data_IF_351133962871
#
_entry.id   IF_351133962871
#
_cell.length_a   1.000
_cell.length_b   1.000
_cell.length_c   1.000
_cell.angle_alpha   90.00
_cell.angle_beta   90.00
_cell.angle_gamma   90.00
#
_symmetry.space_group_name_H-M   'P 1'
#
loop_
_entity.id
_entity.type
_entity.pdbx_description
1 polymer ?
#
# COMPACT_ATOMS: atom_id res chain seq x y z
N UNK A 1 5.90 13.98 -9.85
CA UNK A 1 5.11 13.71 -8.57
C UNK A 1 3.79 12.42 -9.11
N UNK A 2 3.45 11.55 -8.86
CA UNK A 2 1.70 11.01 -9.18
C UNK A 2 1.58 10.39 -7.92
N UNK A 3 0.49 10.65 -7.57
CA UNK A 3 -0.51 9.35 -6.48
C UNK A 3 -1.33 8.62 -7.16
N UNK A 4 -2.14 7.76 -6.47
CA UNK A 4 -3.30 6.67 -6.36
C UNK A 4 -3.31 6.50 -5.40
N UNK A 5 -4.92 5.95 -5.07
CA UNK A 5 -5.39 5.50 -3.68
C UNK A 5 -6.10 4.05 -4.25
N UNK A 6 -5.97 2.84 -3.84
CA UNK A 6 -7.28 1.70 -4.11
C UNK A 6 -7.27 1.30 -2.86
N UNK A 7 -8.56 1.58 -2.89
CA UNK A 7 -9.84 0.79 -1.75
C UNK A 7 -10.13 -0.30 -1.97
N UNK A 8 -9.42 -1.78 -0.97
CA UNK A 8 -10.03 -2.96 -1.41
C UNK A 8 -11.07 -3.21 -0.78
N UNK A 9 -11.92 -4.02 -0.81
CA UNK A 9 -13.18 -4.82 -0.26
C UNK A 9 -12.63 -5.01 1.18
N UNK A 10 -11.25 -5.66 1.41
CA UNK A 10 -11.29 -5.81 2.60
C UNK A 10 -10.91 -4.64 4.13
N UNK A 11 -11.39 -3.35 3.23
CA UNK A 11 -11.23 -2.26 4.03
C UNK A 11 -9.81 -1.67 4.19
N UNK A 12 -8.53 -1.84 3.29
CA UNK A 12 -7.86 -1.29 3.66
C UNK A 12 -7.50 -0.58 2.27
N UNK A 13 -6.72 0.38 2.43
CA UNK A 13 -6.45 1.40 0.69
C UNK A 13 -4.72 1.31 0.97
N UNK A 14 -4.53 1.26 -0.67
CA UNK A 14 -3.12 1.37 -0.68
C UNK A 14 -2.43 2.71 -1.27
N UNK A 15 -2.04 4.06 -0.53
CA UNK A 15 -1.77 4.77 -1.48
C UNK A 15 -0.20 4.41 -2.01
N UNK A 16 -0.02 4.84 -2.98
CA UNK A 16 0.74 4.58 -4.44
C UNK A 16 1.30 5.87 -4.63
N UNK A 17 2.29 6.19 -4.68
CA UNK A 17 3.12 7.53 -5.22
C UNK A 17 4.17 6.81 -6.08
N UNK A 18 4.50 7.75 -6.77
CA UNK A 18 5.53 7.53 -8.25
C UNK A 18 6.36 8.81 -8.34
N UNK A 19 7.67 8.38 -8.08
CA UNK A 19 8.57 9.30 -8.40
C UNK A 19 8.98 9.44 -9.92
N UNK A 20 8.95 10.76 -10.28
CA UNK A 20 9.55 10.42 -11.88
C UNK A 20 10.48 10.00 -12.27
N UNK A 21 11.89 9.83 -11.69
CA UNK A 21 12.77 9.02 -12.08
C UNK A 21 13.19 7.77 -10.73
N UNK A 22 12.62 7.74 -10.16
CA UNK A 22 11.86 6.70 -9.04
C UNK A 22 11.51 5.46 -9.22
N UNK A 23 11.82 4.47 -8.11
CA UNK A 23 10.41 3.62 -7.89
C UNK A 23 9.51 4.15 -6.90
N UNK A 24 8.71 3.00 -7.17
CA UNK A 24 7.15 3.29 -5.86
C UNK A 24 7.43 3.42 -4.66
N UNK A 25 6.19 4.20 -4.19
CA UNK A 25 6.60 3.77 -3.23
C UNK A 25 4.72 3.44 -2.17
N UNK A 26 4.80 2.44 -1.52
CA UNK A 26 3.78 2.02 -1.08
C UNK A 26 3.14 2.34 0.50
N UNK A 27 2.09 2.81 1.14
CA UNK A 27 1.61 2.43 2.25
C UNK A 27 0.81 2.54 2.59
N UNK A 28 0.26 1.43 3.37
CA UNK A 28 -1.05 1.00 4.03
C UNK A 28 -1.93 1.50 4.55
N UNK A 29 -3.43 1.90 4.77
CA UNK A 29 -3.95 2.78 4.85
C UNK A 29 -5.25 2.18 5.58
N UNK A 30 -5.58 2.43 6.67
CA UNK A 30 -7.00 1.91 7.31
C UNK A 30 -7.71 2.85 7.93
N UNK A 31 -8.80 3.16 7.27
CA UNK A 31 -9.79 4.03 8.65
C UNK A 31 -9.43 5.40 8.26
N UNK A 32 -8.23 5.79 7.31
CA UNK A 32 -7.96 7.18 6.84
C UNK A 32 -6.90 7.57 7.24
N UNK A 33 -5.95 6.25 8.29
CA UNK A 33 -4.40 6.62 8.73
C UNK A 33 -3.40 5.69 8.08
N UNK A 34 -1.96 5.76 8.56
CA UNK A 34 -1.37 4.78 8.33
C UNK A 34 -1.89 3.66 9.11
N UNK A 35 -1.51 2.40 8.37
CA UNK A 35 -1.66 1.02 9.03
C UNK A 35 -0.35 0.86 9.05
N UNK A 36 0.29 0.63 10.72
CA UNK A 36 1.75 -0.19 10.24
C UNK A 36 1.80 -1.52 11.13
N UNK A 37 0.38 -1.80 11.41
CA UNK A 37 0.19 -3.17 11.90
C UNK A 37 0.04 -4.43 11.04
N UNK A 38 0.06 -4.15 9.95
CA UNK A 38 -0.01 -5.40 9.24
C UNK A 38 1.07 -6.25 9.14
N UNK A 39 0.87 -7.18 8.57
CA UNK A 39 2.40 -8.08 7.72
C UNK A 39 2.92 -7.34 6.62
N UNK A 40 2.39 -6.56 5.52
CA UNK A 40 2.62 -5.98 4.88
C UNK A 40 4.08 -4.90 4.85
N UNK A 41 3.76 -4.60 5.93
CA UNK A 41 4.88 -3.21 6.32
C UNK A 41 4.89 -2.45 7.85
N UNK A 42 5.66 -2.30 8.84
CA UNK A 42 5.80 -1.50 10.26
C UNK A 42 5.80 0.18 9.75
N UNK A 43 6.02 0.46 8.14
CA UNK A 43 6.46 1.71 7.62
C UNK A 43 5.66 1.67 6.01
N UNK A 44 6.61 2.89 5.73
CA UNK A 44 6.29 2.84 4.10
C UNK A 44 7.15 1.68 3.49
N UNK A 45 6.50 0.97 2.07
CA UNK A 45 7.50 0.47 1.17
C UNK A 45 8.20 1.47 0.35
N UNK A 46 9.15 1.10 0.18
CA UNK A 46 9.96 2.60 -0.77
C UNK A 46 11.12 1.44 -1.47
N UNK A 47 10.96 2.43 -2.59
CA UNK A 47 11.60 2.03 -3.80
C UNK A 47 11.43 0.62 -4.13
N UNK A 48 10.07 0.63 -4.61
CA UNK A 48 9.83 -0.60 -5.36
C UNK A 48 9.74 -0.56 -6.96
N UNK A 49 10.14 -1.77 -6.94
CA UNK A 49 9.68 -1.63 -9.03
C UNK A 49 8.63 -2.04 -9.18
N UNK A 50 8.19 -1.82 -10.89
CA UNK A 50 6.56 -1.75 -10.79
C UNK A 50 5.80 -3.04 -10.56
N UNK A 51 7.08 -4.26 -10.91
CA UNK A 51 6.76 -5.63 -10.50
C UNK A 51 6.65 -5.70 -8.76
N UNK A 52 7.38 -5.36 -7.96
CA UNK A 52 6.98 -5.52 -6.92
C UNK A 52 6.15 -4.82 -6.22
N UNK A 53 5.56 -3.61 -6.75
CA UNK A 53 4.93 -2.76 -6.34
C UNK A 53 3.66 -3.25 -6.56
N UNK A 54 3.45 -3.91 -7.56
CA UNK A 54 2.16 -4.75 -7.69
C UNK A 54 1.56 -6.21 -6.73
N UNK A 55 2.97 -6.94 -6.48
CA UNK A 55 3.02 -8.06 -5.54
C UNK A 55 2.21 -7.37 -4.22
N UNK A 56 3.26 -6.36 -3.88
CA UNK A 56 2.50 -5.56 -2.57
C UNK A 56 1.22 -5.06 -2.68
N UNK A 57 0.51 -4.75 -3.72
CA UNK A 57 -0.89 -4.37 -3.62
C UNK A 57 -1.81 -5.83 -4.00
N UNK A 58 -1.22 -6.92 -4.25
CA UNK A 58 -2.06 -8.05 -4.39
C UNK A 58 -1.82 -8.63 -3.13
N UNK A 59 -0.79 -8.31 -2.06
CA UNK A 59 -0.54 -8.84 -0.61
C UNK A 59 -1.37 -7.82 -0.05
N UNK A 60 -2.09 -6.46 0.13
CA UNK A 60 -2.93 -5.83 0.58
C UNK A 60 -4.02 -6.24 0.34
N UNK A 61 -4.29 -6.66 -0.59
CA UNK A 61 -6.06 -6.87 -1.06
C UNK A 61 -5.79 -8.41 -0.40
N UNK A 62 -5.00 -8.93 0.07
CA UNK A 62 -5.58 -10.51 0.44
C UNK A 62 -5.33 -11.00 2.06
N UNK A 63 -5.28 -9.37 2.36
CA UNK A 63 -5.05 -9.00 3.98
C UNK A 63 -6.43 -9.69 4.72
N UNK A 64 -6.81 -9.93 5.56
CA UNK A 64 -8.19 -10.21 6.05
C UNK A 64 -8.83 -9.28 6.14
N UNK A 65 -10.02 -9.02 6.39
CA UNK A 65 -11.13 -8.25 6.44
C UNK A 65 -10.25 -7.00 7.90
N UNK A 66 -10.28 -5.73 7.54
CA UNK A 66 -10.02 -4.64 8.48
C UNK A 66 -10.65 -5.31 9.45
N UNK A 67 -10.22 -5.20 11.07
CA UNK A 67 -11.24 -5.11 11.85
C UNK A 67 -11.50 -3.94 12.70
N UNK A 68 -12.27 -3.27 13.53
CA UNK A 68 -12.68 -2.18 14.51
C UNK A 68 -11.79 -2.48 15.68
#
# INVERSE_FOLDING_TARGET
>A
MDRWELTFANGYTASIVAYKDAPYEIAVIRDGALDYTTPITNDVLGHLSASAALDALVNIAALPMASE
#
